data_IF_958247993380
#
_entry.id   IF_958247993380
#
_cell.length_a   1.000
_cell.length_b   1.000
_cell.length_c   1.000
_cell.angle_alpha   90.00
_cell.angle_beta   90.00
_cell.angle_gamma   90.00
#
_symmetry.space_group_name_H-M   'P 1'
#
loop_
_entity.id
_entity.type
_entity.pdbx_description
1 polymer ?
#
# COMPACT_ATOMS: atom_id res chain seq x y z
N UNK A 1 14.20 -15.28 -25.78
CA UNK A 1 14.46 -14.58 -24.13
C UNK A 1 14.04 -13.20 -24.76
N UNK A 2 13.09 -12.55 -23.33
CA UNK A 2 12.74 -11.19 -23.84
C UNK A 2 13.70 -10.05 -23.17
N UNK A 3 15.17 -10.63 -22.70
CA UNK A 3 16.04 -9.47 -22.46
C UNK A 3 17.29 -9.75 -23.67
N UNK A 4 17.23 -10.34 -24.61
CA UNK A 4 17.83 -10.67 -25.83
C UNK A 4 17.47 -9.59 -27.05
N UNK A 5 18.40 -8.88 -27.31
CA UNK A 5 18.36 -8.05 -28.37
C UNK A 5 17.98 -8.17 -29.45
N UNK A 6 18.52 -9.49 -29.80
CA UNK A 6 17.83 -9.83 -31.10
C UNK A 6 16.07 -10.50 -31.31
N UNK A 7 15.68 -9.86 -30.57
CA UNK A 7 14.63 -10.26 -30.50
C UNK A 7 13.35 -8.93 -31.42
N UNK A 8 14.33 -8.05 -31.16
CA UNK A 8 13.63 -6.55 -31.47
C UNK A 8 14.23 -6.05 -32.94
N UNK A 9 15.66 -6.51 -32.84
CA UNK A 9 16.26 -6.13 -34.60
C UNK A 9 15.76 -6.92 -35.62
N UNK A 10 15.18 -7.54 -35.45
CA UNK A 10 14.35 -8.90 -36.39
C UNK A 10 14.93 -8.20 -38.22
N UNK A 11 15.33 -8.30 -39.34
CA UNK A 11 16.15 -9.82 -38.74
C UNK A 11 18.07 -10.07 -38.54
N UNK A 12 17.77 -9.07 -37.97
CA UNK A 12 19.89 -8.75 -37.48
C UNK A 12 19.35 -9.00 -36.48
N UNK A 13 20.47 -9.86 -36.27
CA UNK A 13 21.07 -11.08 -34.92
C UNK A 13 22.11 -10.18 -34.02
N UNK A 14 22.17 -9.43 -32.88
CA UNK A 14 23.03 -8.68 -32.33
C UNK A 14 23.99 -9.27 -31.00
N UNK A 15 24.72 -9.26 -31.48
CA UNK A 15 25.84 -10.16 -30.53
C UNK A 15 26.27 -9.08 -29.43
N UNK A 16 26.75 -7.67 -30.18
CA UNK A 16 27.10 -6.99 -28.77
C UNK A 16 26.88 -5.27 -29.81
N UNK A 17 27.15 -4.69 -29.32
CA UNK A 17 26.95 -3.24 -29.55
C UNK A 17 27.36 -2.62 -30.49
N UNK A 18 28.42 -3.16 -31.38
CA UNK A 18 28.91 -2.90 -32.68
C UNK A 18 28.01 -3.01 -33.83
N UNK A 19 27.59 -4.53 -33.49
CA UNK A 19 26.55 -4.84 -34.51
C UNK A 19 25.22 -4.25 -34.17
N UNK A 20 25.12 -3.64 -33.37
CA UNK A 20 23.67 -2.69 -33.58
C UNK A 20 23.77 -1.27 -33.79
N UNK A 21 25.00 -0.43 -33.96
CA UNK A 21 25.92 0.45 -34.16
C UNK A 21 25.16 0.85 -36.02
N UNK A 22 25.86 -0.94 -36.69
CA UNK A 22 25.39 -0.82 -38.24
C UNK A 22 24.39 -0.90 -38.57
N UNK A 23 23.08 -0.83 -37.75
CA UNK A 23 21.85 -0.59 -38.57
C UNK A 23 21.06 0.71 -38.13
N UNK A 24 20.93 0.41 -39.87
CA UNK A 24 20.32 2.56 -40.06
C UNK A 24 19.28 2.53 -39.71
N UNK A 25 18.49 1.89 -39.34
CA UNK A 25 16.90 2.05 -38.96
C UNK A 25 16.27 1.32 -37.80
N UNK A 26 16.72 1.65 -36.52
CA UNK A 26 16.18 0.62 -35.04
C UNK A 26 14.61 0.80 -35.33
N UNK A 27 13.87 -0.58 -34.61
CA UNK A 27 12.88 -0.66 -34.42
C UNK A 27 11.67 0.50 -33.25
N UNK A 28 11.22 1.11 -33.46
CA UNK A 28 10.49 2.04 -32.31
C UNK A 28 9.63 1.07 -31.24
N UNK A 29 9.76 -0.05 -31.56
CA UNK A 29 9.03 -1.38 -30.26
C UNK A 29 7.85 -0.80 -30.49
N UNK A 30 7.12 -0.77 -31.49
CA UNK A 30 5.22 -0.46 -31.29
C UNK A 30 5.22 0.97 -31.26
N UNK A 31 6.18 1.50 -31.64
CA UNK A 31 6.04 3.38 -31.73
C UNK A 31 6.06 3.70 -30.07
N UNK A 32 6.93 3.29 -29.15
CA UNK A 32 7.09 3.52 -28.29
C UNK A 32 8.36 4.00 -28.02
N UNK A 33 9.44 4.32 -28.20
CA UNK A 33 10.63 4.41 -28.33
C UNK A 33 10.96 5.35 -29.41
N UNK A 34 11.65 6.43 -29.13
CA UNK A 34 12.28 7.25 -30.37
C UNK A 34 13.29 6.16 -30.63
N UNK A 35 14.05 6.84 -31.98
CA UNK A 35 15.52 6.12 -32.73
C UNK A 35 16.55 6.27 -31.31
N UNK A 36 16.55 7.23 -30.73
CA UNK A 36 18.05 7.52 -30.04
C UNK A 36 17.74 6.54 -28.69
N UNK A 37 16.67 6.69 -28.29
CA UNK A 37 16.24 5.70 -26.70
C UNK A 37 16.06 4.49 -27.41
N UNK A 38 15.71 4.07 -28.12
CA UNK A 38 16.02 2.74 -28.55
C UNK A 38 17.55 2.43 -28.87
N UNK A 39 18.26 2.70 -29.71
CA UNK A 39 19.77 2.63 -29.57
C UNK A 39 20.25 2.46 -28.01
N UNK A 40 19.75 3.37 -27.27
CA UNK A 40 20.45 3.53 -25.94
C UNK A 40 20.20 2.07 -25.43
N UNK A 41 18.57 1.99 -25.60
CA UNK A 41 18.06 0.97 -24.37
C UNK A 41 18.86 -0.76 -25.58
N UNK A 42 18.80 -0.92 -26.68
CA UNK A 42 19.44 -2.04 -27.40
C UNK A 42 21.10 -1.78 -27.12
N UNK A 43 21.95 -1.24 -26.59
CA UNK A 43 22.68 -0.90 -26.49
C UNK A 43 23.20 -1.67 -24.80
N UNK A 44 22.50 -1.01 -23.83
CA UNK A 44 22.10 -1.58 -22.64
C UNK A 44 21.70 -3.26 -22.65
N UNK A 45 21.06 -3.58 -23.17
CA UNK A 45 20.57 -5.16 -23.55
C UNK A 45 22.05 -5.87 -23.92
N UNK A 46 22.95 -5.34 -24.91
CA UNK A 46 24.47 -6.27 -25.33
C UNK A 46 25.14 -6.24 -23.83
N UNK A 47 25.11 -5.84 -22.73
CA UNK A 47 26.20 -6.01 -21.28
C UNK A 47 25.41 -6.34 -20.48
N UNK A 48 25.80 -7.98 -20.57
CA UNK A 48 25.04 -8.81 -19.48
C UNK A 48 24.87 -8.46 -18.08
N UNK A 49 25.60 -8.12 -17.55
CA UNK A 49 25.94 -7.60 -16.32
C UNK A 49 25.04 -6.56 -15.58
N UNK A 50 26.00 -5.37 -16.55
CA UNK A 50 25.33 -3.92 -16.21
C UNK A 50 23.65 -3.93 -16.70
N UNK A 51 23.86 -4.58 -17.96
CA UNK A 51 22.29 -4.84 -18.02
C UNK A 51 20.89 -4.10 -17.17
N UNK A 52 21.38 -5.12 -16.20
CA UNK A 52 20.15 -4.83 -15.31
C UNK A 52 19.74 -3.14 -14.40
N UNK A 53 20.50 -2.72 -13.79
CA UNK A 53 20.60 -1.44 -13.37
C UNK A 53 20.58 -0.55 -14.59
N UNK A 54 21.46 -0.52 -15.82
CA UNK A 54 21.04 0.16 -16.63
C UNK A 54 19.66 0.41 -17.76
N UNK A 55 19.02 -0.60 -17.67
CA UNK A 55 17.89 -0.70 -18.05
C UNK A 55 16.55 0.14 -17.25
N UNK A 56 16.39 -0.27 -16.15
CA UNK A 56 15.72 0.02 -14.94
C UNK A 56 16.44 1.11 -14.89
N UNK A 57 17.55 1.82 -14.59
CA UNK A 57 17.54 3.55 -14.55
C UNK A 57 17.24 4.19 -16.18
N UNK A 58 17.28 3.29 -17.26
CA UNK A 58 16.49 3.84 -18.45
C UNK A 58 15.01 4.40 -18.51
N UNK A 59 14.37 3.37 -17.75
CA UNK A 59 12.69 3.98 -17.99
C UNK A 59 12.71 4.18 -16.34
N UNK A 60 13.82 4.54 -15.17
CA UNK A 60 13.22 5.37 -14.34
C UNK A 60 13.50 6.85 -14.15
N UNK A 61 14.20 7.55 -15.84
CA UNK A 61 14.65 8.60 -16.05
C UNK A 61 14.23 8.95 -17.20
N UNK A 62 13.94 10.39 -16.81
CA UNK A 62 13.17 11.53 -18.54
C UNK A 62 12.33 10.76 -18.35
N UNK A 63 11.08 10.78 -17.97
CA UNK A 63 9.68 10.64 -18.34
C UNK A 63 9.51 9.51 -18.73
N UNK A 64 10.00 8.05 -18.92
CA UNK A 64 10.42 7.34 -19.90
C UNK A 64 9.44 6.40 -19.28
N UNK A 65 8.62 6.19 -17.92
CA UNK A 65 7.92 5.66 -17.66
C UNK A 65 6.68 4.92 -18.00
N UNK A 66 6.03 6.53 -19.30
CA UNK A 66 4.94 6.50 -19.96
C UNK A 66 5.43 5.28 -21.38
N UNK A 67 6.59 4.40 -21.48
CA UNK A 67 6.86 3.97 -22.28
C UNK A 67 6.60 2.26 -22.13
N UNK A 68 6.92 1.93 -21.16
CA UNK A 68 6.60 0.62 -20.34
C UNK A 68 4.76 0.10 -21.09
N UNK A 69 4.67 -0.03 -22.00
CA UNK A 69 3.67 -0.63 -22.44
C UNK A 69 3.92 -2.20 -22.35
N UNK A 70 2.77 -2.88 -22.85
CA UNK A 70 3.00 -4.32 -22.14
C UNK A 70 4.47 -5.15 -22.78
N UNK A 71 4.92 -4.66 -24.38
CA UNK A 71 5.90 -4.98 -24.45
C UNK A 71 7.64 -4.65 -24.16
N UNK A 72 7.35 -3.68 -23.95
CA UNK A 72 9.02 -3.36 -22.83
C UNK A 72 8.41 -3.82 -21.46
N UNK A 73 6.75 -4.25 -20.97
CA UNK A 73 6.76 -4.44 -19.35
C UNK A 73 7.71 -5.73 -19.58
N UNK A 74 7.36 -6.73 -20.99
CA UNK A 74 7.60 -8.04 -21.27
C UNK A 74 9.56 -8.13 -20.94
N UNK A 75 9.74 -7.08 -21.45
CA UNK A 75 11.32 -7.07 -21.40
C UNK A 75 11.61 -6.56 -20.34
N UNK A 76 11.36 -5.34 -19.57
CA UNK A 76 11.82 -5.60 -17.67
C UNK A 76 11.95 -6.24 -17.29
N UNK A 77 11.02 -7.50 -17.49
CA UNK A 77 10.31 -8.22 -16.37
C UNK A 77 11.81 -9.60 -16.49
N UNK A 78 11.97 -9.89 -17.99
CA UNK A 78 12.99 -10.29 -19.20
C UNK A 78 14.70 -9.90 -18.35
N UNK A 79 14.64 -8.52 -18.38
CA UNK A 79 15.80 -8.26 -17.64
C UNK A 79 15.81 -8.52 -16.15
N UNK A 80 14.99 -8.50 -15.40
CA UNK A 80 14.53 -8.30 -14.36
C UNK A 80 15.03 -9.75 -13.33
N UNK A 81 14.36 -10.72 -14.06
CA UNK A 81 13.86 -11.99 -13.29
C UNK A 81 14.20 -13.27 -14.30
N UNK A 82 14.72 -13.06 -15.56
CA UNK A 82 14.85 -14.56 -16.33
C UNK A 82 16.10 -14.87 -15.42
N UNK A 83 16.64 -15.83 -15.18
CA UNK A 83 17.24 -16.84 -14.73
C UNK A 83 19.13 -16.48 -15.30
N UNK A 84 18.89 -16.42 -16.55
CA UNK A 84 19.58 -16.54 -17.67
C UNK A 84 20.75 -17.59 -17.69
N UNK A 85 21.77 -17.46 -17.74
CA UNK A 85 22.73 -18.55 -17.56
C UNK A 85 22.99 -19.77 -16.14
N UNK A 86 22.82 -20.45 -15.91
CA UNK A 86 22.80 -21.39 -15.13
C UNK A 86 24.42 -21.79 -14.57
N UNK A 87 25.12 -21.12 -13.31
CA UNK A 87 26.18 -21.68 -13.13
C UNK A 87 26.31 -23.31 -12.48
N UNK A 88 27.21 -24.44 -12.98
CA UNK A 88 27.45 -25.40 -12.13
C UNK A 88 28.31 -25.06 -10.88
N UNK A 89 27.34 -26.47 -10.19
CA UNK A 89 28.38 -26.73 -8.88
C UNK A 89 29.67 -26.13 -9.32
N UNK A 90 30.74 -25.76 -7.94
CA UNK A 90 31.97 -25.39 -7.83
C UNK A 90 32.47 -24.73 -9.07
N UNK A 91 31.78 -23.62 -9.86
CA UNK A 91 32.28 -23.02 -10.89
C UNK A 91 32.08 -21.75 -10.84
N UNK A 92 32.57 -20.88 -9.70
CA UNK A 92 32.87 -19.43 -8.90
C UNK A 92 33.57 -18.18 -9.42
N UNK A 93 34.47 -18.88 -10.44
CA UNK A 93 35.76 -18.00 -10.86
C UNK A 93 34.63 -16.61 -11.67
N UNK A 94 35.25 -15.46 -10.65
CA UNK A 94 34.62 -14.18 -11.47
C UNK A 94 35.44 -13.96 -12.76
N UNK A 95 34.92 -13.44 -13.61
CA UNK A 95 36.52 -12.82 -15.17
C UNK A 95 36.76 -11.87 -14.37
N UNK A 96 38.10 -12.15 -14.72
CA UNK A 96 39.27 -11.32 -14.89
C UNK A 96 38.92 -10.05 -15.50
N UNK A 97 38.01 -9.90 -16.85
CA UNK A 97 38.24 -8.93 -18.16
C UNK A 97 36.85 -8.59 -18.59
N UNK A 98 36.62 -7.25 -19.01
CA UNK A 98 35.37 -6.67 -19.41
C UNK A 98 35.82 -6.55 -20.70
N UNK A 99 34.98 -6.80 -21.48
CA UNK A 99 33.76 -8.20 -21.75
C UNK A 99 34.73 -9.08 -21.65
N UNK A 100 34.25 -10.52 -20.66
CA UNK A 100 34.24 -11.51 -20.18
C UNK A 100 35.17 -12.74 -21.64
N UNK A 101 36.16 -12.80 -21.59
CA UNK A 101 36.40 -13.97 -22.67
C UNK A 101 35.53 -15.34 -22.62
N UNK A 102 35.28 -15.60 -21.30
CA UNK A 102 34.90 -17.07 -21.39
C UNK A 102 33.34 -16.64 -20.65
N UNK A 103 32.28 -16.76 -21.38
CA UNK A 103 30.88 -16.60 -21.49
C UNK A 103 30.25 -17.57 -20.42
N UNK A 104 30.96 -18.76 -19.74
CA UNK A 104 30.25 -19.01 -18.45
C UNK A 104 30.82 -18.79 -17.37
N UNK A 105 31.49 -18.10 -17.24
CA UNK A 105 32.03 -17.06 -16.13
C UNK A 105 31.00 -15.88 -15.79
N UNK A 106 29.70 -15.87 -16.60
CA UNK A 106 28.84 -15.31 -16.83
C UNK A 106 27.65 -15.29 -16.03
N UNK A 107 27.88 -17.32 -15.51
CA UNK A 107 26.36 -17.69 -15.05
C UNK A 107 26.30 -17.26 -13.96
N UNK A 108 24.83 -17.69 -13.41
CA UNK A 108 24.59 -17.70 -11.98
C UNK A 108 23.89 -18.58 -11.40
N UNK A 109 24.12 -19.17 -10.15
CA UNK A 109 23.20 -20.16 -9.34
C UNK A 109 21.85 -19.80 -9.64
N UNK A 110 21.18 -18.77 -8.79
CA UNK A 110 20.19 -18.06 -8.41
C UNK A 110 19.35 -16.66 -9.33
N UNK A 111 20.26 -16.91 -10.96
CA UNK A 111 19.45 -15.53 -11.39
C UNK A 111 20.50 -14.50 -11.41
N UNK A 112 20.61 -13.28 -12.55
CA UNK A 112 21.21 -12.10 -12.23
C UNK A 112 20.29 -11.23 -11.25
N UNK A 113 19.34 -11.25 -10.79
CA UNK A 113 18.94 -10.21 -9.70
C UNK A 113 19.58 -11.00 -8.46
N UNK A 114 19.82 -11.50 -8.08
CA UNK A 114 20.40 -12.24 -6.64
C UNK A 114 22.18 -11.94 -6.59
N UNK A 115 22.38 -11.97 -7.99
CA UNK A 115 24.09 -11.48 -8.59
C UNK A 115 23.79 -10.25 -7.72
N UNK A 116 23.10 -9.11 -8.59
CA UNK A 116 23.21 -7.84 -8.44
C UNK A 116 22.86 -7.45 -7.34
N UNK A 117 22.29 -7.87 -6.58
CA UNK A 117 21.81 -7.47 -5.14
C UNK A 117 22.87 -7.42 -4.04
N UNK A 118 23.59 -8.70 -4.37
CA UNK A 118 24.62 -9.12 -3.39
C UNK A 118 26.02 -8.55 -3.81
N UNK A 119 26.07 -7.31 -4.51
CA UNK A 119 27.77 -6.82 -5.73
C UNK A 119 27.39 -5.57 -5.31
N UNK A 120 26.12 -4.79 -5.83
CA UNK A 120 26.16 -3.67 -6.04
C UNK A 120 24.38 -3.49 -6.19
N UNK A 121 23.68 -3.34 -4.98
CA UNK A 121 21.85 -3.07 -4.75
C UNK A 121 21.99 -1.46 -5.04
N UNK A 122 23.06 -0.73 -4.63
CA UNK A 122 22.50 0.66 -4.57
C UNK A 122 22.06 1.44 -5.68
N UNK A 123 22.65 1.08 -7.40
CA UNK A 123 22.10 1.56 -8.12
C UNK A 123 20.24 1.04 -8.32
N UNK A 124 20.26 -0.07 -8.70
CA UNK A 124 19.23 -1.30 -8.74
C UNK A 124 18.06 -0.26 -7.42
N UNK A 125 18.54 -0.04 -6.74
CA UNK A 125 17.31 0.08 -5.56
C UNK A 125 17.17 1.71 -5.55
N UNK A 126 18.10 2.85 -5.73
CA UNK A 126 17.64 4.21 -6.37
C UNK A 126 17.00 4.34 -7.22
N UNK A 127 17.15 3.54 -9.01
CA UNK A 127 16.31 3.20 -9.74
C UNK A 127 14.96 2.49 -9.58
N UNK A 128 14.70 1.70 -8.92
CA UNK A 128 13.42 0.69 -8.45
C UNK A 128 12.83 2.03 -7.78
N UNK A 129 12.81 2.95 -6.77
CA UNK A 129 12.63 3.85 -5.91
C UNK A 129 12.04 5.29 -6.58
N UNK A 130 12.59 5.68 -7.88
CA UNK A 130 12.44 6.99 -8.72
C UNK A 130 11.44 6.41 -9.81
N UNK A 131 11.47 4.69 -9.89
CA UNK A 131 10.38 4.13 -11.12
C UNK A 131 9.19 4.04 -10.36
N UNK A 132 8.93 3.72 -9.06
CA UNK A 132 7.95 3.82 -7.82
C UNK A 132 6.84 4.86 -7.82
N UNK A 133 8.30 6.21 -7.45
CA UNK A 133 7.62 7.60 -7.23
C UNK A 133 7.07 8.05 -8.50
N UNK A 134 7.83 7.71 -9.96
CA UNK A 134 7.49 8.22 -10.55
C UNK A 134 5.84 7.21 -11.35
N UNK A 135 5.83 6.23 -10.91
CA UNK A 135 4.40 5.72 -11.04
C UNK A 135 3.59 5.92 -10.09
N UNK A 136 3.91 6.78 -8.94
CA UNK A 136 2.62 7.35 -7.95
C UNK A 136 2.58 8.43 -8.17
N UNK A 137 3.62 9.39 -8.56
CA UNK A 137 2.64 10.84 -9.88
C UNK A 137 2.24 10.54 -10.89
N UNK A 138 2.01 9.65 -11.61
CA UNK A 138 0.88 9.18 -12.41
C UNK A 138 -0.14 9.33 -12.11
N UNK A 139 -0.78 9.14 -10.81
CA UNK A 139 -2.08 8.75 -9.87
C UNK A 139 -3.01 9.86 -10.21
N UNK A 140 -3.99 9.80 -10.78
CA UNK A 140 -5.20 10.87 -11.63
C UNK A 140 -6.45 10.94 -10.08
N UNK A 141 -6.01 9.72 -8.80
CA UNK A 141 -7.20 9.68 -7.61
C UNK A 141 -7.78 8.98 -8.19
N UNK A 142 -8.45 8.37 -9.80
CA UNK A 142 -8.86 6.77 -9.97
C UNK A 142 -8.97 6.01 -10.34
N UNK A 143 -9.67 4.63 -9.94
CA UNK A 143 -8.97 3.07 -10.58
C UNK A 143 -9.44 2.97 -12.21
N UNK A 144 -10.10 3.98 -12.72
CA UNK A 144 -10.36 4.44 -14.37
C UNK A 144 -9.82 4.97 -15.29
N UNK A 145 -9.07 5.72 -14.60
CA UNK A 145 -7.58 6.28 -16.09
C UNK A 145 -6.83 5.27 -16.68
N UNK A 146 -6.33 5.36 -17.69
CA UNK A 146 -5.65 5.03 -18.82
C UNK A 146 -3.84 4.37 -18.51
N UNK A 147 -3.43 4.74 -16.87
CA UNK A 147 -2.16 5.37 -16.19
C UNK A 147 -2.45 3.86 -15.24
N UNK A 148 -3.77 3.28 -15.09
CA UNK A 148 -3.88 2.26 -13.66
C UNK A 148 -2.55 1.23 -14.04
N UNK A 149 -3.08 0.76 -15.38
CA UNK A 149 -2.33 -0.45 -15.74
C UNK A 149 -0.62 -0.42 -15.73
N UNK A 150 -0.20 1.08 -15.95
CA UNK A 150 1.48 1.32 -15.76
C UNK A 150 1.74 0.74 -14.45
N UNK A 151 0.95 1.88 -12.97
CA UNK A 151 0.91 1.50 -11.96
C UNK A 151 0.89 0.44 -11.93
N UNK A 152 -0.31 -0.52 -11.40
CA UNK A 152 0.28 -1.52 -11.07
C UNK A 152 1.16 -2.19 -11.62
N UNK A 153 1.36 -2.31 -12.52
CA UNK A 153 3.04 -3.09 -13.22
C UNK A 153 3.82 -2.68 -12.42
N UNK A 154 4.43 -1.27 -12.66
CA UNK A 154 5.18 -1.08 -11.23
C UNK A 154 5.40 -1.35 -9.81
N UNK A 155 4.35 -1.19 -9.72
CA UNK A 155 4.18 -1.95 -7.58
C UNK A 155 4.59 -3.33 -8.00
N UNK A 156 3.99 -4.28 -8.98
CA UNK A 156 4.50 -5.53 -8.98
C UNK A 156 5.91 -6.03 -9.41
N UNK A 157 6.21 -4.80 -10.23
CA UNK A 157 7.80 -4.88 -10.52
C UNK A 157 8.73 -4.71 -8.83
N UNK A 158 8.40 -3.31 -8.13
CA UNK A 158 8.52 -3.48 -6.95
C UNK A 158 8.60 -4.07 -5.73
N UNK A 159 7.51 -4.55 -5.48
CA UNK A 159 7.09 -5.99 -4.55
C UNK A 159 7.90 -7.26 -4.67
N UNK A 160 8.03 -7.82 -6.43
CA UNK A 160 9.16 -8.63 -6.83
C UNK A 160 10.48 -8.51 -6.43
N UNK A 161 10.86 -7.41 -6.45
CA UNK A 161 12.25 -7.01 -6.25
C UNK A 161 12.50 -6.38 -4.69
N UNK A 162 11.30 -6.29 -3.86
CA UNK A 162 11.47 -6.04 -2.12
C UNK A 162 11.44 -7.38 -1.79
N UNK A 163 10.39 -8.59 -2.08
CA UNK A 163 10.48 -10.11 -1.77
C UNK A 163 11.82 -10.51 -2.12
N UNK A 164 12.63 -10.05 -3.15
CA UNK A 164 14.11 -10.94 -3.46
C UNK A 164 15.17 -10.40 -2.11
N UNK A 165 15.05 -8.82 -1.97
CA UNK A 165 15.54 -7.76 -0.94
C UNK A 165 15.76 -8.77 0.44
N UNK A 166 14.25 -8.72 0.40
CA UNK A 166 13.54 -9.23 2.26
C UNK A 166 14.51 -10.85 2.06
N UNK A 167 14.26 -11.34 1.37
CA UNK A 167 14.77 -12.93 1.49
C UNK A 167 16.28 -12.76 1.51
N UNK A 168 17.25 -11.94 0.96
CA UNK A 168 18.32 -12.05 1.17
C UNK A 168 18.74 -11.34 2.52
N UNK A 169 17.96 -10.80 2.99
CA UNK A 169 18.23 -9.94 4.67
C UNK A 169 17.47 -11.35 5.54
N UNK A 170 16.81 -11.87 5.78
CA UNK A 170 16.21 -13.08 6.39
C UNK A 170 17.27 -13.97 6.14
N UNK A 171 17.97 -14.23 5.33
CA UNK A 171 18.70 -15.53 4.56
C UNK A 171 20.23 -14.85 5.57
N UNK A 172 20.62 -13.82 5.82
CA UNK A 172 21.59 -13.02 5.95
C UNK A 172 21.80 -12.87 7.51
N UNK A 173 20.49 -12.97 8.06
CA UNK A 173 20.05 -13.05 9.57
C UNK A 173 19.89 -14.35 10.51
N UNK A 174 19.57 -15.17 9.22
CA UNK A 174 19.43 -16.47 9.77
C UNK A 174 18.01 -16.47 10.42
N UNK A 175 17.07 -16.29 10.09
CA UNK A 175 15.89 -15.80 10.27
C UNK A 175 14.21 -16.90 9.47
N UNK A 176 15.13 -16.78 8.15
CA UNK A 176 14.44 -17.12 6.98
C UNK A 176 14.01 -18.72 7.63
N UNK A 177 12.36 -18.75 8.01
CA UNK A 177 11.79 -19.53 8.13
C UNK A 177 11.40 -20.89 7.69
N UNK A 178 12.17 -21.22 6.46
CA UNK A 178 11.96 -22.58 5.71
C UNK A 178 13.49 -22.94 4.97
N UNK A 179 14.73 -21.72 5.43
CA UNK A 179 15.94 -21.79 4.86
C UNK A 179 16.89 -22.08 5.64
N UNK A 180 17.13 -23.12 6.30
CA UNK A 180 18.41 -23.74 7.48
C UNK A 180 19.90 -24.06 7.22
N UNK A 181 19.97 -23.97 5.51
CA UNK A 181 21.15 -24.07 5.04
C UNK A 181 21.67 -23.06 4.21
N UNK A 182 23.34 -22.95 4.38
CA UNK A 182 23.50 -21.56 3.64
C UNK A 182 23.47 -21.99 1.86
N UNK A 183 23.10 -20.87 1.34
CA UNK A 183 22.47 -20.69 -0.49
C UNK A 183 24.16 -20.62 -0.47
N UNK A 184 24.11 -21.77 -1.77
CA UNK A 184 25.67 -21.52 -2.33
C UNK A 184 26.23 -20.53 -3.41
N UNK A 185 27.42 -20.08 -3.31
CA UNK A 185 27.92 -18.95 -3.96
C UNK A 185 26.87 -17.46 -3.44
N UNK A 186 25.83 -17.59 -2.35
CA UNK A 186 25.46 -16.33 -1.97
C UNK A 186 25.95 -15.85 -0.78
N UNK A 187 26.85 -15.00 -1.07
CA UNK A 187 27.77 -14.14 0.40
C UNK A 187 27.37 -12.24 0.10
N UNK A 188 26.65 -12.12 1.54
CA UNK A 188 25.83 -11.05 1.39
C UNK A 188 27.17 -10.08 2.83
N UNK A 189 27.79 -9.38 2.33
CA UNK A 189 29.31 -8.48 3.11
C UNK A 189 27.88 -7.93 3.79
N UNK A 190 28.76 -7.32 5.07
CA UNK A 190 27.84 -6.35 6.22
C UNK A 190 27.65 -5.30 5.71
N UNK A 191 28.53 -4.60 4.38
CA UNK A 191 28.08 -3.27 4.15
C UNK A 191 27.18 -3.26 3.05
N UNK A 192 27.06 -4.31 2.38
CA UNK A 192 25.75 -4.25 1.66
C UNK A 192 24.13 -5.09 2.10
N UNK A 193 24.78 -5.48 3.41
CA UNK A 193 23.12 -5.93 3.92
C UNK A 193 22.75 -4.64 4.61
N UNK A 194 23.73 -3.75 5.23
CA UNK A 194 23.09 -2.41 5.02
C UNK A 194 22.36 -1.63 4.14
N UNK A 195 23.38 -1.87 3.04
CA UNK A 195 22.37 -1.26 1.86
C UNK A 195 21.02 -1.41 1.65
N UNK A 196 20.71 -3.04 1.41
CA UNK A 196 19.74 -3.68 1.40
C UNK A 196 18.57 -3.35 2.33
N UNK A 197 19.08 -3.52 3.61
CA UNK A 197 18.41 -3.21 4.64
C UNK A 197 17.24 -1.94 4.42
N UNK A 198 18.10 -0.69 3.94
CA UNK A 198 18.00 0.69 4.17
C UNK A 198 17.12 0.66 2.53
N UNK A 199 17.39 -0.14 1.85
CA UNK A 199 16.67 0.28 0.55
C UNK A 199 15.17 -0.61 0.76
N UNK A 200 15.17 -1.92 1.43
CA UNK A 200 14.17 -2.65 1.75
C UNK A 200 13.22 -1.49 3.06
N UNK A 201 13.37 -1.02 3.86
CA UNK A 201 12.78 -0.21 4.59
C UNK A 201 12.00 1.22 3.84
N UNK A 202 12.87 1.77 2.86
CA UNK A 202 12.41 2.98 1.97
C UNK A 202 11.14 2.28 0.95
N UNK A 203 11.52 1.43 0.74
CA UNK A 203 10.48 0.45 -0.21
C UNK A 203 9.32 0.16 -0.07
N UNK A 204 9.33 -0.15 1.73
CA UNK A 204 8.32 -1.06 2.06
C UNK A 204 7.71 0.09 2.80
N UNK A 205 8.29 1.49 3.13
CA UNK A 205 7.67 2.75 3.70
C UNK A 205 6.79 2.83 2.49
N UNK A 206 7.09 3.27 1.21
CA UNK A 206 6.48 3.56 0.00
C UNK A 206 4.76 2.59 -0.41
N UNK A 207 5.62 1.30 -0.23
CA UNK A 207 4.38 0.66 -0.53
C UNK A 207 3.08 0.26 0.22
N UNK A 208 3.58 0.22 1.68
CA UNK A 208 2.53 -0.06 2.83
C UNK A 208 2.39 1.31 3.25
N UNK A 209 2.86 2.57 2.73
CA UNK A 209 2.09 3.23 3.26
C UNK A 209 1.19 4.65 2.22
N UNK A 210 2.09 4.38 1.10
CA UNK A 210 1.67 5.96 0.01
C UNK A 210 0.93 4.54 -0.76
N UNK A 211 1.48 3.67 -1.25
CA UNK A 211 0.52 2.69 -2.37
C UNK A 211 -0.98 2.00 -1.96
N UNK A 212 -0.49 1.25 -0.35
CA UNK A 212 -1.32 1.09 0.26
C UNK A 212 -2.66 2.03 0.75
N UNK A 213 -2.66 3.34 0.91
CA UNK A 213 -3.74 4.39 0.63
C UNK A 213 -4.39 4.64 -0.58
N UNK A 214 -3.51 4.77 -1.56
CA UNK A 214 -4.14 4.89 -3.09
C UNK A 214 -4.97 3.77 -3.42
N UNK A 215 -4.37 2.58 -3.23
CA UNK A 215 -4.93 1.49 -3.46
C UNK A 215 -6.31 1.31 -2.73
N UNK A 216 -6.60 1.63 -1.35
CA UNK A 216 -7.33 1.83 -0.85
C UNK A 216 -8.76 2.16 -1.08
N UNK A 217 -8.21 3.80 -1.26
CA UNK A 217 -9.37 4.74 -2.26
C UNK A 217 -9.68 4.14 -3.28
N UNK A 218 -9.11 3.72 -4.35
CA UNK A 218 -9.66 3.24 -6.04
C UNK A 218 -10.21 1.59 -5.40
N UNK A 219 -10.16 0.86 -4.68
CA UNK A 219 -11.48 -0.06 -3.62
C UNK A 219 -12.09 0.93 -3.69
N UNK A 220 -12.31 2.11 -2.62
CA UNK A 220 -13.71 2.58 -2.07
C UNK A 220 -14.65 2.82 -3.57
N UNK A 221 -13.58 3.33 -4.61
CA UNK A 221 -14.34 4.23 -5.53
C UNK A 221 -14.79 2.49 -6.39
N UNK A 222 -14.63 1.73 -6.59
CA UNK A 222 -15.07 0.79 -7.43
C UNK A 222 -16.18 -0.05 -6.55
N UNK A 223 -15.98 -0.07 -5.55
CA UNK A 223 -17.29 -0.77 -4.86
C UNK A 223 -17.99 0.16 -4.84
N UNK A 224 -17.92 1.84 -4.40
CA UNK A 224 -19.19 2.27 -4.62
C UNK A 224 -20.17 2.96 -5.84
N UNK A 225 -19.09 2.70 -7.22
CA UNK A 225 -19.60 2.10 -8.70
C UNK A 225 -20.48 1.00 -8.48
N UNK A 226 -20.21 -0.32 -7.97
CA UNK A 226 -20.52 -1.33 -7.86
C UNK A 226 -21.86 -1.18 -7.25
N UNK A 227 -22.33 -0.47 -6.08
CA UNK A 227 -23.45 -0.27 -5.25
C UNK A 227 -24.44 0.79 -6.10
N UNK A 228 -23.69 1.68 -6.90
CA UNK A 228 -24.79 2.36 -7.20
C UNK A 228 -25.53 1.68 -8.24
N UNK A 229 -24.99 1.45 -9.70
CA UNK A 229 -25.34 0.48 -10.21
C UNK A 229 -26.19 -0.64 -9.54
N UNK A 230 -25.91 -1.43 -8.64
CA UNK A 230 -26.66 -2.19 -8.63
C UNK A 230 -28.18 -1.82 -7.71
N UNK A 231 -27.88 -0.38 -7.32
CA UNK A 231 -29.76 0.56 -6.49
C UNK A 231 -30.23 0.67 -8.25
N UNK A 232 -29.74 0.80 -9.52
CA UNK A 232 -30.45 0.66 -10.97
C UNK A 232 -30.86 -0.24 -11.03
N UNK A 233 -32.26 -0.26 -11.22
CA UNK A 233 -33.23 -1.30 -11.94
C UNK A 233 -32.61 -1.78 -13.51
N UNK A 234 -32.14 -1.00 -14.08
CA UNK A 234 -31.86 -0.45 -15.46
C UNK A 234 -29.97 -0.80 -15.94
N UNK A 235 -29.53 -0.86 -14.54
CA UNK A 235 -27.91 -1.25 -15.04
C UNK A 235 -27.60 -2.67 -15.33
N UNK A 236 -26.41 -2.48 -16.69
CA UNK A 236 -26.44 -3.71 -17.36
C UNK A 236 -25.71 -4.90 -16.18
N UNK A 237 -25.46 -6.29 -16.33
CA UNK A 237 -24.38 -7.27 -15.26
C UNK A 237 -23.64 -7.01 -15.93
N UNK A 238 -23.20 -6.63 -17.13
CA UNK A 238 -22.09 -6.72 -17.71
C UNK A 238 -21.08 -5.37 -16.73
N UNK A 239 -21.52 -3.95 -16.48
CA UNK A 239 -20.58 -3.31 -15.94
C UNK A 239 -20.98 -3.13 -14.52
N UNK A 240 -21.80 -4.21 -13.92
CA UNK A 240 -21.26 -4.13 -12.39
C UNK A 240 -20.21 -5.74 -12.52
N UNK A 241 -19.87 -5.95 -13.23
CA UNK A 241 -18.69 -7.24 -13.64
C UNK A 241 -17.70 -6.63 -13.12
N UNK A 242 -17.33 -5.42 -14.28
CA UNK A 242 -16.07 -5.14 -14.39
C UNK A 242 -15.62 -4.54 -13.02
N UNK A 243 -16.42 -3.45 -12.91
CA UNK A 243 -15.92 -2.93 -10.94
C UNK A 243 -15.97 -3.88 -10.02
N UNK A 244 -16.24 -4.97 -10.16
CA UNK A 244 -15.84 -6.13 -8.71
C UNK A 244 -14.77 -7.00 -9.27
N UNK A 245 -14.00 -6.73 -10.76
CA UNK A 245 -13.40 -7.42 -11.22
C UNK A 245 -12.29 -6.69 -10.71
N UNK A 246 -12.38 -5.42 -11.55
CA UNK A 246 -10.97 -4.23 -10.92
C UNK A 246 -10.39 -4.00 -9.35
N UNK A 247 -11.86 -4.43 -8.04
CA UNK A 247 -11.67 -4.10 -7.19
C UNK A 247 -11.36 -5.38 -6.49
N UNK A 248 -10.85 -6.76 -7.28
CA UNK A 248 -10.52 -8.17 -7.39
C UNK A 248 -8.60 -7.56 -7.41
N UNK A 249 -8.43 -6.93 -8.53
CA UNK A 249 -7.19 -7.33 -8.51
C UNK A 249 -6.71 -6.21 -7.98
N UNK A 250 -7.12 -4.37 -7.31
CA UNK A 250 -6.56 -4.49 -6.31
C UNK A 250 -6.41 -4.67 -4.98
N UNK A 251 -7.50 -5.74 -4.83
CA UNK A 251 -7.50 -6.69 -3.92
C UNK A 251 -5.96 -7.47 -3.46
N UNK A 252 -6.00 -8.31 -4.63
CA UNK A 252 -4.93 -8.90 -5.07
C UNK A 252 -3.15 -8.14 -4.58
N UNK A 253 -2.74 -7.14 -5.53
CA UNK A 253 -1.96 -6.13 -4.66
C UNK A 253 -1.84 -5.68 -3.35
N UNK A 254 -2.67 -5.83 -2.35
CA UNK A 254 -3.37 -5.33 -1.12
C UNK A 254 -2.25 -6.56 -0.70
N UNK A 255 -2.92 -8.11 -1.00
CA UNK A 255 -1.98 -8.88 -0.37
C UNK A 255 -0.91 -8.79 -0.51
N UNK A 256 -0.15 -9.09 -1.65
CA UNK A 256 1.33 -9.16 -2.21
C UNK A 256 1.89 -7.64 -1.32
N UNK A 257 1.75 -6.55 -1.33
CA UNK A 257 2.10 -5.89 0.07
C UNK A 257 2.46 -5.96 0.99
N UNK A 258 1.56 -7.10 1.80
CA UNK A 258 1.94 -7.38 3.16
C UNK A 258 2.51 -9.15 2.97
N UNK A 259 3.25 -9.23 2.08
CA UNK A 259 3.52 -10.59 1.68
C UNK A 259 4.70 -11.03 2.65
N UNK A 260 5.57 -9.69 2.82
CA UNK A 260 7.18 -10.06 4.10
C UNK A 260 7.13 -9.40 4.92
N UNK A 261 5.50 -9.68 5.70
CA UNK A 261 5.52 -9.32 6.95
C UNK A 261 6.04 -10.60 7.87
N UNK A 262 6.31 -10.02 9.23
CA UNK A 262 7.14 -10.72 10.26
C UNK A 262 5.99 -10.63 11.32
N UNK A 263 6.44 -11.39 12.20
CA UNK A 263 5.58 -11.53 13.67
C UNK A 263 5.20 -10.26 14.02
N UNK A 264 6.19 -9.44 14.32
CA UNK A 264 6.07 -8.43 15.34
C UNK A 264 5.68 -7.14 14.68
N UNK A 265 5.17 -7.11 12.91
CA UNK A 265 5.55 -6.09 11.82
C UNK A 265 3.17 -5.72 12.16
N UNK A 266 2.75 -7.08 12.84
CA UNK A 266 1.30 -7.09 12.70
C UNK A 266 0.33 -6.28 13.61
N UNK A 267 -0.10 -5.54 12.73
CA UNK A 267 -1.63 -4.10 13.56
C UNK A 267 -2.52 -4.49 12.93
N UNK A 268 -3.77 -3.94 13.07
CA UNK A 268 -4.97 -4.25 13.37
C UNK A 268 -5.55 -3.73 11.57
N UNK A 269 -4.55 -3.00 11.19
CA UNK A 269 -4.96 -2.21 9.77
C UNK A 269 -4.19 -3.51 8.80
N UNK A 270 -3.32 -3.97 8.90
CA UNK A 270 -2.55 -4.86 8.22
C UNK A 270 -3.29 -6.23 8.15
N UNK A 271 -3.55 -6.52 9.32
CA UNK A 271 -4.49 -7.63 9.74
C UNK A 271 -5.93 -7.78 8.88
N UNK A 272 -6.59 -6.95 9.18
CA UNK A 272 -8.11 -6.77 8.54
C UNK A 272 -8.08 -6.59 7.03
N UNK A 273 -6.95 -5.56 6.57
CA UNK A 273 -6.32 -5.44 4.96
C UNK A 273 -6.08 -7.02 4.69
N UNK A 274 -5.58 -7.35 5.27
CA UNK A 274 -4.87 -9.23 4.43
C UNK A 274 -5.84 -10.03 4.37
N UNK A 275 -7.15 -9.77 5.50
CA UNK A 275 -8.22 -11.07 5.79
C UNK A 275 -9.55 -10.45 4.55
N UNK A 276 -9.84 -9.55 4.95
CA UNK A 276 -10.66 -8.89 4.16
C UNK A 276 -10.51 -8.73 2.56
N UNK A 277 -9.35 -8.71 1.89
CA UNK A 277 -8.84 -9.02 0.68
C UNK A 277 -8.65 -10.43 0.47
N UNK A 278 -7.94 -11.51 1.13
CA UNK A 278 -7.91 -12.92 1.10
C UNK A 278 -9.98 -13.33 0.78
N UNK A 279 -10.61 -12.74 1.68
CA UNK A 279 -12.05 -13.28 1.93
C UNK A 279 -12.96 -12.77 0.57
N UNK A 280 -12.38 -11.70 -0.49
CA UNK A 280 -12.82 -10.68 -0.78
C UNK A 280 -13.21 -11.80 -2.10
N UNK A 281 -11.46 -12.02 -2.30
CA UNK A 281 -10.85 -12.75 -3.52
C UNK A 281 -11.56 -14.18 -3.57
N UNK A 282 -11.58 -15.21 -1.93
CA UNK A 282 -12.37 -16.31 -2.03
C UNK A 282 -13.68 -16.54 -2.39
N UNK A 283 -14.74 -15.53 -2.33
CA UNK A 283 -15.98 -15.08 -2.82
C UNK A 283 -16.53 -14.40 -3.99
N UNK A 284 -15.69 -13.61 -4.27
CA UNK A 284 -15.87 -12.66 -5.56
C UNK A 284 -15.26 -12.98 -6.73
N UNK A 285 -13.45 -13.62 -7.05
CA UNK A 285 -12.96 -13.92 -7.67
C UNK A 285 -13.35 -15.80 -8.26
N UNK A 286 -12.65 -16.23 -9.14
CA UNK A 286 -12.63 -17.37 -10.11
C UNK A 286 -11.72 -17.70 -10.61
N UNK A 287 -10.99 -18.70 -9.52
CA UNK A 287 -9.37 -18.84 -9.43
C UNK A 287 -9.54 -20.18 -11.44
N UNK A 288 -8.05 -19.97 -11.27
CA UNK A 288 -7.40 -20.84 -12.64
C UNK A 288 -8.24 -20.03 -13.79
N UNK A 289 -8.89 -18.71 -13.85
CA UNK A 289 -9.12 -18.24 -15.39
C UNK A 289 -7.82 -17.39 -15.77
N UNK A 290 -6.67 -16.89 -15.40
CA UNK A 290 -5.67 -16.39 -15.69
C UNK A 290 -5.94 -15.01 -16.28
N UNK A 291 -7.15 -14.71 -15.52
CA UNK A 291 -7.35 -12.80 -15.58
C UNK A 291 -6.65 -11.67 -14.61
N UNK A 292 -6.14 -12.56 -13.38
CA UNK A 292 -5.39 -11.47 -12.58
C UNK A 292 -3.73 -10.94 -13.38
N UNK A 293 -3.88 -9.59 -12.97
CA UNK A 293 -2.78 -9.24 -13.90
C UNK A 293 -1.11 -9.76 -12.90
N UNK A 294 -1.40 -10.79 -11.96
CA UNK A 294 -0.23 -11.52 -11.73
C UNK A 294 -0.66 -12.93 -11.49
N UNK A 295 0.42 -13.84 -11.42
CA UNK A 295 0.05 -15.33 -11.05
C UNK A 295 -0.60 -15.12 -9.46
N UNK A 296 -1.73 -16.44 -10.06
CA UNK A 296 -3.10 -16.58 -9.18
C UNK A 296 -1.77 -17.26 -7.75
N UNK A 297 -0.95 -18.27 -8.28
CA UNK A 297 0.00 -19.12 -7.08
C UNK A 297 0.71 -17.95 -6.45
N UNK A 298 1.19 -16.96 -6.63
CA UNK A 298 1.78 -15.89 -5.91
C UNK A 298 0.63 -15.57 -4.50
N UNK A 299 -0.54 -15.34 -5.24
CA UNK A 299 -1.30 -14.72 -4.13
C UNK A 299 -1.66 -15.69 -2.77
N UNK A 300 -1.79 -16.92 -3.44
CA UNK A 300 -2.57 -18.42 -2.72
C UNK A 300 -0.75 -18.80 -1.86
N UNK A 301 0.17 -18.42 -2.37
CA UNK A 301 1.05 -18.24 -1.56
C UNK A 301 1.57 -17.14 -0.67
N UNK A 302 1.10 -16.17 -0.84
CA UNK A 302 1.64 -15.20 0.33
C UNK A 302 0.45 -15.10 1.58
N UNK A 303 -0.72 -15.94 1.29
CA UNK A 303 -1.89 -16.35 2.23
C UNK A 303 -1.50 -17.46 3.13
N UNK A 304 -0.63 -18.18 2.29
CA UNK A 304 -0.83 -19.54 2.83
C UNK A 304 0.83 -19.38 4.14
N UNK A 305 1.96 -18.44 3.54
CA UNK A 305 3.19 -17.99 4.74
C UNK A 305 2.39 -17.15 5.35
N UNK A 306 1.95 -16.23 5.28
CA UNK A 306 1.44 -15.29 6.42
C UNK A 306 0.32 -15.58 7.62
N UNK A 307 -0.71 -16.86 7.28
CA UNK A 307 -1.34 -17.44 7.69
C UNK A 307 -0.88 -17.74 9.30
N UNK A 308 -0.11 -18.36 9.43
CA UNK A 308 0.26 -18.81 10.94
C UNK A 308 0.47 -17.42 11.63
N UNK A 309 1.14 -16.64 11.26
CA UNK A 309 1.87 -15.23 11.89
C UNK A 309 0.28 -14.69 12.36
N UNK A 310 -0.74 -14.67 10.89
CA UNK A 310 -1.86 -13.51 11.17
C UNK A 310 -2.52 -14.38 12.53
N UNK A 311 -2.65 -15.17 12.46
CA UNK A 311 -3.48 -16.34 13.43
C UNK A 311 -3.07 -15.71 15.13
N UNK A 312 -1.76 -15.98 15.35
CA UNK A 312 -1.20 -15.92 16.18
C UNK A 312 -1.42 -14.51 17.08
N UNK A 313 -1.32 -13.61 15.52
CA UNK A 313 -1.54 -12.18 16.07
C UNK A 313 -3.03 -11.83 16.55
N UNK A 314 -3.72 -12.54 15.45
CA UNK A 314 -5.17 -12.59 16.35
C UNK A 314 -5.32 -12.96 17.95
N UNK A 315 -5.17 -14.39 18.32
CA UNK A 315 -4.87 -14.83 19.13
C UNK A 315 -4.72 -13.99 20.30
N UNK A 316 -3.33 -13.16 20.29
CA UNK A 316 -3.26 -12.27 20.97
C UNK A 316 -3.71 -10.95 21.11
N UNK A 317 -3.88 -10.43 20.13
CA UNK A 317 -4.70 -9.45 19.94
C UNK A 317 -5.60 -9.00 21.19
N UNK A 318 -5.90 -7.66 21.89
CA UNK A 318 -7.27 -7.39 21.94
C UNK A 318 -8.24 -7.70 21.50
N UNK A 319 -9.51 -7.86 22.50
CA UNK A 319 -10.54 -8.05 22.49
C UNK A 319 -11.09 -7.03 21.30
N UNK A 320 -10.99 -5.88 21.26
CA UNK A 320 -11.49 -5.35 20.64
C UNK A 320 -11.01 -4.73 19.31
N UNK A 321 -9.73 -4.66 19.46
CA UNK A 321 -8.81 -4.64 18.06
C UNK A 321 -9.47 -5.81 17.18
N UNK A 322 -9.29 -7.75 17.60
CA UNK A 322 -9.70 -8.52 17.24
C UNK A 322 -11.25 -8.28 16.43
N UNK A 323 -12.37 -7.95 17.59
CA UNK A 323 -13.85 -7.66 17.07
C UNK A 323 -13.93 -6.13 15.71
N UNK A 324 -12.36 -5.47 15.84
CA UNK A 324 -12.53 -4.31 14.66
C UNK A 324 -11.98 -5.06 13.44
N UNK A 325 -11.40 -6.12 13.54
CA UNK A 325 -10.80 -6.52 12.43
C UNK A 325 -11.45 -7.67 11.96
N UNK A 326 -12.19 -8.37 12.76
CA UNK A 326 -13.26 -9.28 11.95
C UNK A 326 -14.72 -8.74 11.66
N UNK A 327 -15.13 -7.76 12.26
CA UNK A 327 -15.97 -6.93 11.31
C UNK A 327 -15.51 -5.80 10.30
N UNK A 328 -14.43 -5.46 10.28
CA UNK A 328 -14.19 -5.18 8.91
C UNK A 328 -14.11 -6.12 7.78
N UNK A 329 -13.88 -7.51 8.14
CA UNK A 329 -13.84 -8.27 7.01
C UNK A 329 -15.11 -8.50 6.36
N UNK A 330 -16.20 -8.51 7.44
CA UNK A 330 -17.64 -8.82 6.96
C UNK A 330 -18.01 -7.91 6.48
N UNK A 331 -17.69 -6.33 6.63
CA UNK A 331 -18.25 -5.15 5.90
C UNK A 331 -17.79 -5.41 4.77
N UNK A 332 -16.49 -5.56 4.54
CA UNK A 332 -15.59 -5.84 3.20
C UNK A 332 -16.36 -6.76 2.49
N UNK A 333 -16.80 -7.80 2.69
CA UNK A 333 -16.85 -8.96 2.13
C UNK A 333 -18.69 -8.86 1.67
N UNK A 334 -19.28 -8.27 2.75
CA UNK A 334 -20.60 -8.16 2.40
C UNK A 334 -20.94 -6.79 1.66
N UNK A 335 -20.03 -6.13 1.55
CA UNK A 335 -20.69 -4.53 0.92
C UNK A 335 -21.44 -3.72 1.82
N UNK A 336 -21.32 -4.06 3.00
CA UNK A 336 -22.67 -3.51 3.92
C UNK A 336 -21.71 -2.06 3.99
N UNK A 337 -20.51 -2.10 4.24
CA UNK A 337 -19.55 -1.00 4.83
C UNK A 337 -18.30 -0.79 4.52
N UNK A 338 -17.46 0.28 4.46
CA UNK A 338 -16.02 0.36 4.40
C UNK A 338 -15.21 -0.35 5.52
N UNK A 339 -13.94 -0.98 5.23
CA UNK A 339 -12.77 -1.52 6.26
C UNK A 339 -13.19 -0.67 7.93
N UNK A 340 -13.03 0.77 7.72
CA UNK A 340 -12.97 1.24 8.87
C UNK A 340 -14.55 1.58 9.00
N UNK A 341 -15.08 0.98 10.55
CA UNK A 341 -16.05 1.63 11.09
C UNK A 341 -16.93 2.95 10.97
N UNK A 342 -18.28 2.81 10.28
CA UNK A 342 -18.71 4.25 10.55
C UNK A 342 -19.58 4.20 11.63
N UNK A 343 -20.00 5.22 12.34
CA UNK A 343 -21.01 5.55 13.58
C UNK A 343 -22.37 4.54 13.31
N UNK A 344 -22.80 4.10 12.11
CA UNK A 344 -23.93 3.69 11.93
C UNK A 344 -23.69 2.25 11.74
N UNK A 345 -22.40 1.75 12.01
CA UNK A 345 -21.88 0.13 11.46
C UNK A 345 -22.54 -0.35 13.12
N UNK A 346 -23.28 -1.73 12.75
CA UNK A 346 -23.10 -2.72 14.19
C UNK A 346 -22.32 -3.18 13.96
N UNK A 347 -21.61 -3.29 15.46
CA UNK A 347 -20.65 -4.03 16.16
C UNK A 347 -21.05 -5.39 16.73
N UNK A 348 -20.97 -6.50 15.72
CA UNK A 348 -21.17 -7.72 16.53
C UNK A 348 -19.96 -8.15 17.38
N UNK A 349 -20.32 -9.37 18.47
CA UNK A 349 -19.38 -9.57 19.58
C UNK A 349 -18.74 -10.78 18.67
N UNK A 350 -17.33 -11.05 18.53
CA UNK A 350 -16.56 -11.70 18.00
C UNK A 350 -15.66 -12.65 19.25
N UNK A 351 -16.31 -13.87 19.10
CA UNK A 351 -15.46 -14.79 20.54
C UNK A 351 -14.78 -16.29 19.82
N UNK A 352 -13.82 -16.50 20.25
CA UNK A 352 -12.58 -17.76 19.70
C UNK A 352 -13.44 -18.69 19.97
N UNK A 353 -14.01 -19.67 19.25
CA UNK A 353 -14.17 -21.31 19.53
C UNK A 353 -13.83 -21.76 20.56
N UNK A 354 -14.39 -22.36 21.34
CA UNK A 354 -13.54 -23.04 22.47
C UNK A 354 -13.45 -24.47 21.76
N UNK A 355 -11.85 -25.44 22.34
CA UNK A 355 -11.92 -26.26 22.11
C UNK A 355 -10.00 -26.62 21.24
N UNK A 356 -9.88 -27.82 21.37
CA UNK A 356 -8.41 -27.96 20.90
C UNK A 356 -7.93 -28.02 19.06
N UNK A 357 -9.40 -27.97 18.36
CA UNK A 357 -9.28 -27.80 17.00
C UNK A 357 -9.99 -26.74 16.51
N UNK A 358 -9.48 -25.39 17.71
CA UNK A 358 -11.09 -24.51 17.24
C UNK A 358 -9.77 -23.47 17.13
N UNK A 359 -8.36 -23.64 17.28
CA UNK A 359 -7.43 -22.67 17.02
C UNK A 359 -7.39 -21.80 15.91
N UNK A 360 -7.69 -20.25 16.17
CA UNK A 360 -7.65 -19.57 14.97
C UNK A 360 -9.01 -19.46 14.34
N UNK A 361 -10.24 -19.98 14.87
CA UNK A 361 -11.86 -19.92 14.75
C UNK A 361 -12.10 -19.03 15.78
N UNK A 362 -12.94 -18.16 14.80
CA UNK A 362 -13.97 -17.19 15.43
C UNK A 362 -15.47 -17.02 15.35
N UNK A 363 -16.53 -17.12 15.96
CA UNK A 363 -17.52 -17.36 15.89
C UNK A 363 -18.02 -15.68 15.99
N UNK A 364 -19.38 -15.82 16.14
CA UNK A 364 -20.37 -14.59 16.26
C UNK A 364 -20.91 -14.91 18.05
N UNK A 365 -20.54 -14.49 19.26
CA UNK A 365 -20.86 -14.66 20.58
C UNK A 365 -22.52 -14.15 20.43
N UNK A 366 -23.84 -15.25 20.77
CA UNK A 366 -25.09 -15.67 20.66
C UNK A 366 -25.52 -14.44 21.30
N UNK A 367 -24.85 -14.46 22.79
CA UNK A 367 -25.15 -12.85 23.78
C UNK A 367 -25.46 -11.48 23.20
N UNK A 368 -24.73 -11.26 22.26
CA UNK A 368 -24.13 -9.79 21.69
C UNK A 368 -25.70 -9.08 22.14
N UNK A 369 -25.62 -7.51 22.43
CA UNK A 369 -26.70 -6.78 22.60
C UNK A 369 -27.52 -6.75 21.24
N UNK A 370 -28.52 -7.44 20.99
CA UNK A 370 -29.32 -6.29 19.71
C UNK A 370 -29.36 -5.42 19.15
N UNK A 371 -29.81 -4.59 17.74
CA UNK A 371 -29.62 -3.50 17.41
C UNK A 371 -30.42 -3.04 18.06
N UNK A 372 -31.35 -3.02 18.34
CA UNK A 372 -32.27 -2.37 19.77
C UNK A 372 -32.02 -2.14 20.71
N UNK A 373 -31.31 -2.72 21.65
CA UNK A 373 -30.75 -2.55 22.29
C UNK A 373 -29.38 -1.50 22.54
N UNK A 374 -28.71 -1.55 21.55
CA UNK A 374 -27.58 -0.73 21.51
C UNK A 374 -28.13 0.65 21.02
N UNK A 375 -29.43 0.73 20.18
CA UNK A 375 -30.03 2.11 19.78
C UNK A 375 -30.75 2.38 21.43
N UNK A 376 -31.18 1.88 22.02
CA UNK A 376 -32.24 2.09 23.58
C UNK A 376 -30.84 2.43 24.19
N UNK A 377 -29.79 2.15 24.32
CA UNK A 377 -28.23 2.60 25.10
C UNK A 377 -28.05 3.80 24.40
N UNK A 378 -27.59 4.08 22.91
CA UNK A 378 -27.41 5.40 22.73
C UNK A 378 -28.35 6.63 22.79
N UNK A 379 -29.95 6.15 22.55
CA UNK A 379 -30.63 7.16 23.07
C UNK A 379 -30.55 7.41 24.46
N UNK A 380 -30.46 6.45 25.48
CA UNK A 380 -30.53 7.16 26.71
C UNK A 380 -29.18 7.53 27.39
N UNK A 381 -28.04 7.65 27.04
CA UNK A 381 -26.86 8.26 26.96
C UNK A 381 -27.23 9.67 26.39
N UNK A 382 -27.68 9.67 24.82
CA UNK A 382 -28.05 11.03 24.05
C UNK A 382 -29.05 11.97 25.56
N UNK A 383 -30.22 11.31 25.61
CA UNK A 383 -30.65 11.45 26.87
C UNK A 383 -29.97 12.40 28.28
N UNK A 384 -29.07 11.63 28.87
CA UNK A 384 -28.47 12.14 29.62
C UNK A 384 -27.64 13.14 29.50
N UNK A 385 -27.13 13.29 28.33
CA UNK A 385 -26.12 14.81 28.08
C UNK A 385 -26.78 15.32 27.73
N UNK A 386 -28.15 15.31 27.21
CA UNK A 386 -29.24 16.35 26.76
C UNK A 386 -29.66 17.24 28.42
N UNK A 387 -29.79 16.18 29.51
CA UNK A 387 -30.11 16.53 31.17
C UNK A 387 -28.76 16.76 31.65
N UNK A 388 -27.65 16.87 31.30
CA UNK A 388 -26.73 17.33 32.01
C UNK A 388 -26.00 18.80 31.25
N UNK A 389 -26.52 19.22 30.22
CA UNK A 389 -26.71 20.06 29.49
C UNK A 389 -27.64 21.21 29.80
N UNK A 390 -28.83 20.82 30.16
CA UNK A 390 -29.86 21.51 30.88
C UNK A 390 -29.35 22.10 32.43
N UNK A 391 -28.97 20.99 32.80
CA UNK A 391 -28.38 20.99 34.26
C UNK A 391 -27.20 22.03 34.01
N UNK A 392 -25.86 22.33 33.44
CA UNK A 392 -25.38 23.15 33.36
C UNK A 392 -25.91 24.58 33.34
N UNK A 393 -27.08 24.53 32.22
CA UNK A 393 -27.57 25.92 31.57
C UNK A 393 -28.35 26.23 32.71
N UNK A 394 -28.48 25.93 34.10
CA UNK A 394 -29.35 26.17 35.08
C UNK A 394 -28.73 26.92 36.31
N UNK A 395 -27.52 25.86 36.45
CA UNK A 395 -26.91 26.10 37.56
C UNK A 395 -25.85 27.49 36.81
N UNK A 396 -25.91 28.12 35.68
CA UNK A 396 -25.01 29.06 34.84
C UNK A 396 -25.88 30.21 34.88
N UNK A 397 -27.68 30.31 35.03
CA UNK A 397 -28.79 31.22 35.37
C UNK A 397 -28.69 31.26 36.67
N UNK A 398 -28.45 30.63 37.28
CA UNK A 398 -28.46 31.03 38.97
C UNK A 398 -27.16 31.78 39.24
N UNK A 399 -26.28 31.40 38.84
CA UNK A 399 -25.23 32.10 39.32
C UNK A 399 -25.13 33.40 39.01
N UNK A 400 -25.20 33.97 37.39
CA UNK A 400 -25.67 35.11 37.19
C UNK A 400 -26.72 36.00 37.60
N UNK A 401 -27.94 35.29 38.49
CA UNK A 401 -29.07 35.72 39.58
C UNK A 401 -28.23 36.16 40.85
N UNK A 402 -27.28 35.49 40.86
CA UNK A 402 -27.17 35.49 42.72
C UNK A 402 -25.74 37.05 42.40
N UNK A 403 -24.92 36.78 40.71
CA UNK A 403 -24.25 38.17 40.68
C UNK A 403 -24.95 39.34 40.42
N UNK A 404 -26.39 39.10 39.69
CA UNK A 404 -26.94 40.77 39.74
C UNK A 404 -27.61 41.19 41.21
N UNK A 405 -28.12 40.17 41.86
CA UNK A 405 -28.50 40.23 43.43
C UNK A 405 -27.58 41.16 44.19
N UNK A 406 -26.04 40.56 44.23
CA UNK A 406 -25.11 41.34 44.61
C UNK A 406 -24.74 42.78 44.62
N UNK A 407 -24.95 42.88 42.60
CA UNK A 407 -24.86 43.91 41.94
C UNK A 407 -25.87 45.41 42.72
N UNK A 408 -26.77 44.37 43.04
CA UNK A 408 -28.09 45.34 43.33
C UNK A 408 -27.78 45.92 44.89
N UNK A 409 -27.65 44.94 45.27
CA UNK A 409 -27.33 44.97 47.10
C UNK A 409 -25.93 46.05 47.19
N UNK A 410 -24.69 46.23 46.56
CA UNK A 410 -23.93 47.17 46.34
C UNK A 410 -24.20 47.95 46.11
N UNK A 411 -24.93 48.39 45.05
CA UNK A 411 -25.70 49.86 44.31
C UNK A 411 -26.48 50.46 45.72
N UNK A 412 -27.40 50.04 46.48
CA UNK A 412 -27.82 49.85 47.07
C UNK A 412 -27.24 50.61 48.61
N UNK A 413 -26.32 49.63 48.96
CA UNK A 413 -25.53 50.17 50.04
C UNK A 413 -24.29 51.39 49.24
N UNK A 414 -24.04 52.01 48.47
CA UNK A 414 -23.83 52.91 47.78
C UNK A 414 -24.61 53.91 47.62
N UNK A 415 -25.69 54.03 47.44
CA UNK A 415 -26.83 54.93 48.03
C UNK A 415 -27.02 55.51 49.69
N UNK A 416 -26.75 54.77 50.34
CA UNK A 416 -27.02 54.45 51.81
C UNK A 416 -25.36 55.29 52.76
N UNK A 417 -24.56 55.29 51.97
CA UNK A 417 -23.40 55.24 52.45
C UNK A 417 -22.25 56.68 51.51
N UNK A 418 -23.42 57.15 50.86
CA UNK A 418 -22.97 58.21 50.22
C UNK A 418 -23.46 60.09 50.15
N UNK A 419 -23.34 60.46 51.10
CA UNK A 419 -24.00 61.94 51.14
C UNK A 419 -23.34 62.56 50.19
N UNK A 420 -23.89 64.04 49.54
CA UNK A 420 -23.54 65.04 48.68
C UNK A 420 -22.21 65.45 48.40
N UNK A 421 -21.74 65.31 47.37
CA UNK A 421 -20.94 66.04 46.72
C UNK A 421 -20.88 66.81 45.67
N UNK A 422 -21.31 67.22 45.44
CA UNK A 422 -21.18 68.47 43.48
C UNK A 422 -19.96 68.46 43.34
N UNK A 423 -19.29 68.12 41.93
CA UNK A 423 -18.58 69.08 41.30
C UNK A 423 -18.30 68.17 39.98
N UNK A 424 -18.51 68.86 39.23
CA UNK A 424 -18.34 68.98 37.86
C UNK A 424 -16.66 68.37 37.23
N UNK A 425 -17.05 67.38 36.14
CA UNK A 425 -15.97 67.64 35.19
C UNK A 425 -16.50 66.71 33.76
N UNK A 426 -16.30 67.80 32.47
CA UNK A 426 -16.93 67.51 31.30
C UNK A 426 -15.42 66.54 30.79
N UNK A 427 -16.11 66.20 29.81
CA UNK A 427 -15.17 65.56 28.92
C UNK A 427 -14.65 64.22 28.67
N UNK A 428 -14.95 63.43 27.90
CA UNK A 428 -14.08 62.14 27.50
C UNK A 428 -15.14 61.07 26.86
N UNK A 429 -14.55 60.66 25.76
CA UNK A 429 -14.76 59.53 24.61
C UNK A 429 -15.97 58.93 24.19
N UNK A 430 -16.61 59.39 23.95
CA UNK A 430 -17.59 59.18 21.88
C UNK A 430 -16.51 58.08 21.41
N UNK A 431 -15.85 57.09 21.62
CA UNK A 431 -14.76 56.44 21.08
C UNK A 431 -14.78 54.58 21.08
N UNK A 432 -15.54 53.79 20.79
CA UNK A 432 -15.68 52.44 20.77
C UNK A 432 -16.49 51.55 20.24
N UNK A 433 -17.51 52.25 19.44
CA UNK A 433 -18.50 51.45 18.81
C UNK A 433 -18.63 51.00 17.49
N UNK A 434 -17.43 50.63 17.29
CA UNK A 434 -17.27 50.46 15.86
C UNK A 434 -15.79 49.72 15.57
N UNK A 435 -15.62 48.71 15.86
CA UNK A 435 -14.73 47.58 15.28
C UNK A 435 -15.21 46.24 15.62
N UNK A 436 -15.32 44.76 15.30
CA UNK A 436 -15.51 43.79 15.68
C UNK A 436 -16.76 43.67 15.16
N UNK A 437 -17.42 43.84 14.15
CA UNK A 437 -18.30 43.13 12.87
C UNK A 437 -17.32 42.20 12.02
N UNK A 438 -16.51 40.97 11.87
CA UNK A 438 -15.66 40.50 11.22
C UNK A 438 -15.35 39.56 11.83
N UNK A 439 -15.21 38.30 12.06
CA UNK A 439 -14.89 36.95 11.88
C UNK A 439 -15.70 36.20 12.38
#
# INVERSE_FOLDING_TARGET
SCADPSEYTAPHKIFNESDLLHIKNLPDINGTLNQRDAELLLSYLTVPYMRLPLVLSFFATNDRIHTLRRSMQELLDGVLFEPGRHAAFGNNQAPLMVPAEDKKLLATPFGILFNELQRSPKALCASLLSLLKQGLECDSGTPYSTEVELILYVIRVALRVEHSISFLVQLADGAHASMERELRDVLILPEILAELRECLATVQGVLREEVRNMLEGWIAQCIKKFKDLASDPEADRYDMGEHISKASHLHSHLILIHRNMTPDEWDVRSASIVLSSTIFLANRWTWNQGDLPMEETEVYQCHQIQRRSLITFLNEAPTRDRMDILEAVVRVTTDSGGRVASRRDVLRHWESLAGPHNSGRFGRSENAPTVEEKEAELKAEAEQQEKDAIARRERKIKALELENQGRKQRRKQKKDDGGDEDSDDEGGAKKDKKRKRQL
#
